data_IF_126281974342
#
_entry.id   IF_126281974342
#
_cell.length_a   1.000
_cell.length_b   1.000
_cell.length_c   1.000
_cell.angle_alpha   90.00
_cell.angle_beta   90.00
_cell.angle_gamma   90.00
#
_symmetry.space_group_name_H-M   'P 1'
#
loop_
_entity.id
_entity.type
_entity.pdbx_description
1 polymer ?
#
# COMPACT_ATOMS: atom_id res chain seq x y z
N UNK A 1 19.56 9.26 -12.01
CA UNK A 1 17.95 9.56 -11.86
C UNK A 1 17.34 7.89 -11.63
N UNK A 2 17.77 7.73 -10.38
CA UNK A 2 17.33 6.43 -10.04
C UNK A 2 15.97 6.08 -10.27
N UNK A 3 15.50 5.28 -11.37
CA UNK A 3 14.42 5.06 -11.68
C UNK A 3 13.90 4.02 -10.41
N UNK A 4 13.73 3.90 -9.14
CA UNK A 4 13.05 4.05 -8.23
C UNK A 4 12.07 2.53 -8.55
N UNK A 5 12.18 1.18 -8.13
CA UNK A 5 11.35 0.52 -8.44
C UNK A 5 10.25 -0.04 -9.06
N UNK A 6 9.46 1.30 -9.38
CA UNK A 6 8.23 1.58 -9.67
C UNK A 6 7.55 0.46 -10.35
N UNK A 7 8.51 -0.69 -11.10
CA UNK A 7 7.59 -1.84 -11.22
C UNK A 7 7.59 -2.98 -10.71
N UNK A 8 8.57 -2.62 -9.02
CA UNK A 8 8.79 -3.85 -8.05
C UNK A 8 7.57 -3.33 -7.10
N UNK A 9 7.00 -2.12 -6.94
CA UNK A 9 6.31 -1.86 -6.10
C UNK A 9 5.05 -2.87 -5.99
N UNK A 10 4.42 -3.32 -5.01
CA UNK A 10 3.25 -4.11 -4.76
C UNK A 10 2.58 -3.12 -4.05
N UNK A 11 0.96 -3.41 -4.06
CA UNK A 11 -0.06 -2.77 -3.48
C UNK A 11 -0.90 -3.77 -2.77
N UNK A 12 -1.68 -4.12 -1.68
CA UNK A 12 -2.59 -5.10 -1.24
C UNK A 12 -4.04 -4.83 -1.96
N UNK A 13 -4.02 -5.88 -2.79
CA UNK A 13 -5.52 -6.14 -3.02
C UNK A 13 -6.54 -6.92 -2.34
N UNK A 14 -7.84 -6.29 -1.82
CA UNK A 14 -8.91 -7.09 -0.76
C UNK A 14 -8.89 -8.50 -1.33
N UNK A 15 -9.08 -8.17 -2.80
CA UNK A 15 -9.99 -9.59 -3.68
C UNK A 15 -9.08 -10.97 -3.92
N UNK A 16 -7.83 -10.69 -3.96
CA UNK A 16 -6.86 -11.72 -4.31
C UNK A 16 -6.17 -11.69 -2.70
N UNK A 17 -6.20 -11.23 -1.47
CA UNK A 17 -6.03 -11.15 -0.28
C UNK A 17 -4.68 -10.93 -0.06
N UNK A 18 -3.73 -10.63 -0.91
CA UNK A 18 -2.18 -10.50 -1.38
C UNK A 18 -1.65 -9.29 -2.08
N UNK A 19 -0.26 -8.95 -1.45
CA UNK A 19 0.12 -7.74 -2.16
C UNK A 19 0.47 -8.17 -3.48
N UNK A 20 0.01 -7.18 -4.84
CA UNK A 20 0.34 -7.54 -6.23
C UNK A 20 0.56 -6.60 -6.63
N UNK A 21 1.29 -6.85 -7.92
CA UNK A 21 1.21 -5.95 -8.88
C UNK A 21 0.05 -5.17 -9.28
N UNK A 22 0.23 -3.76 -9.24
CA UNK A 22 -0.67 -2.95 -10.06
C UNK A 22 -0.69 -1.78 -11.37
N UNK A 23 -1.70 -1.33 -11.40
CA UNK A 23 -1.54 -0.51 -12.58
C UNK A 23 -1.89 1.09 -11.74
N UNK A 24 -1.10 1.83 -12.12
CA UNK A 24 -1.24 3.25 -12.02
C UNK A 24 -2.57 3.93 -12.74
N UNK A 25 -3.71 4.74 -12.34
CA UNK A 25 -4.32 5.68 -13.18
C UNK A 25 -3.77 7.11 -12.17
N UNK A 26 -4.62 8.09 -12.71
CA UNK A 26 -3.99 9.52 -11.94
C UNK A 26 -4.76 9.88 -10.28
N UNK A 27 -6.16 9.18 -10.51
CA UNK A 27 -6.39 9.18 -9.14
C UNK A 27 -6.38 7.80 -8.36
N UNK A 28 -6.27 6.50 -8.93
CA UNK A 28 -6.64 4.91 -8.27
C UNK A 28 -5.58 4.62 -8.70
N UNK A 29 -4.97 3.01 -7.94
CA UNK A 29 -4.50 1.76 -8.33
C UNK A 29 -5.18 0.72 -8.32
N UNK A 30 -4.91 -0.09 -9.46
CA UNK A 30 -5.92 -1.45 -9.63
C UNK A 30 -4.90 -2.53 -10.01
N UNK A 31 -5.65 -3.45 -9.41
CA UNK A 31 -4.74 -4.74 -9.42
C UNK A 31 -4.71 -5.19 -10.77
N UNK A 32 -3.43 -5.45 -11.49
CA UNK A 32 -3.43 -6.34 -12.92
C UNK A 32 -3.98 -7.85 -13.03
N UNK A 33 -4.09 -8.28 -11.74
CA UNK A 33 -4.58 -10.04 -12.25
C UNK A 33 -6.43 -9.68 -11.68
N UNK A 34 -6.92 -9.31 -10.89
CA UNK A 34 -8.87 -9.01 -10.77
C UNK A 34 -9.23 -7.93 -11.08
N UNK A 35 -8.32 -6.54 -11.89
CA UNK A 35 -8.78 -4.95 -11.73
C UNK A 35 -9.16 -4.16 -10.73
N UNK A 36 -9.73 -5.39 -9.63
CA UNK A 36 -9.88 -4.20 -8.26
C UNK A 36 -9.04 -3.14 -8.06
N UNK A 37 -9.40 -2.55 -6.87
CA UNK A 37 -8.57 -1.27 -6.49
C UNK A 37 -7.23 -1.56 -5.36
N UNK A 38 -6.75 -1.45 -6.07
CA UNK A 38 -5.38 -1.50 -5.12
C UNK A 38 -4.75 -0.55 -3.31
N UNK A 39 -5.04 -1.04 -2.23
CA UNK A 39 -4.86 -0.03 -1.66
C UNK A 39 -2.83 -0.17 -1.14
N UNK A 40 -2.37 0.62 0.01
CA UNK A 40 -1.02 0.82 0.47
C UNK A 40 -0.84 -0.37 1.04
N UNK A 41 -1.34 -0.48 2.09
CA UNK A 41 -1.44 -1.46 2.84
C UNK A 41 -2.57 -2.50 3.09
N UNK A 42 -2.71 -3.38 3.76
CA UNK A 42 -3.63 -4.40 4.28
C UNK A 42 -4.40 -3.63 5.59
N UNK A 43 -5.58 -4.07 6.00
CA UNK A 43 -6.22 -3.51 6.98
C UNK A 43 -5.48 -3.69 8.55
N UNK A 44 -4.64 -5.02 8.63
CA UNK A 44 -3.81 -5.27 9.45
C UNK A 44 -2.49 -4.44 9.69
N UNK A 45 -1.75 -4.05 8.80
CA UNK A 45 -0.36 -3.21 8.35
C UNK A 45 -1.01 -1.94 8.64
N UNK A 46 -2.06 -1.39 8.09
CA UNK A 46 -2.75 -0.16 8.20
C UNK A 46 -2.80 0.26 9.73
N UNK A 47 -3.59 -0.68 10.57
CA UNK A 47 -3.20 -1.17 12.13
C UNK A 47 -2.21 -0.48 12.74
N UNK A 48 -0.98 -1.55 12.43
CA UNK A 48 0.15 -1.47 13.04
C UNK A 48 1.18 -0.40 12.65
N UNK A 49 0.77 0.65 11.33
CA UNK A 49 1.18 1.78 11.36
C UNK A 49 0.78 2.36 11.42
N UNK A 50 -0.58 2.62 12.20
CA UNK A 50 -1.17 3.49 12.80
C UNK A 50 -0.87 3.46 14.29
N UNK A 51 -0.56 2.70 14.82
CA UNK A 51 0.25 2.75 16.24
C UNK A 51 1.67 2.85 16.25
N UNK A 52 2.39 2.21 15.35
CA UNK A 52 3.87 2.80 14.99
C UNK A 52 3.27 4.41 15.28
N UNK A 53 2.74 5.12 14.34
CA UNK A 53 2.72 6.60 14.26
C UNK A 53 2.04 7.50 15.59
N UNK A 54 1.62 6.59 16.16
CA UNK A 54 1.06 7.34 17.47
C UNK A 54 2.11 7.49 19.14
N UNK A 55 2.76 5.96 18.81
CA UNK A 55 3.68 5.85 19.77
C UNK A 55 4.74 7.16 19.30
N UNK A 56 5.22 7.40 18.14
CA UNK A 56 6.20 8.40 17.78
C UNK A 56 5.96 9.96 18.15
N UNK A 57 4.46 9.96 17.78
CA UNK A 57 3.99 11.28 18.22
C UNK A 57 4.29 11.49 19.68
N UNK A 58 4.23 10.86 20.60
CA UNK A 58 4.28 10.80 21.82
C UNK A 58 5.65 10.82 22.52
N UNK A 59 6.61 10.49 21.65
CA UNK A 59 8.41 10.95 21.94
C UNK A 59 8.43 12.14 21.59
N UNK A 60 7.46 13.46 20.76
CA UNK A 60 8.36 14.18 20.61
C UNK A 60 7.87 15.67 21.21
N UNK A 61 7.36 15.31 22.49
CA UNK A 61 6.69 16.33 23.38
C UNK A 61 7.06 16.05 24.81
#
# INVERSE_FOLDING_TARGET
MEIRDFYNELKWCADCNDYVRYMMSVNHSYCTACGNRVRLFSKEDSKRFSEQVQKRKWKAS
#
